data_IF_050586755231
#
_entry.id   IF_050586755231
#
_cell.length_a   1.000
_cell.length_b   1.000
_cell.length_c   1.000
_cell.angle_alpha   90.00
_cell.angle_beta   90.00
_cell.angle_gamma   90.00
#
_symmetry.space_group_name_H-M   'P 1'
#
loop_
_entity.id
_entity.type
_entity.pdbx_description
1 polymer ?
#
# COMPACT_ATOMS: atom_id res chain seq x y z
N UNK A 1 7.14 -48.66 19.88
CA UNK A 1 6.72 -48.09 21.34
C UNK A 1 5.60 -46.76 20.87
N UNK A 2 4.99 -47.61 22.13
CA UNK A 2 4.31 -47.60 23.86
C UNK A 2 4.51 -46.29 23.61
N UNK A 3 3.58 -45.46 24.60
CA UNK A 3 2.24 -45.75 24.74
C UNK A 3 1.24 -44.19 24.61
N UNK A 4 -0.13 -44.56 25.27
CA UNK A 4 -0.95 -43.97 25.93
C UNK A 4 -0.59 -42.75 26.61
N UNK A 5 -1.00 -41.61 26.71
CA UNK A 5 -3.02 -40.87 27.49
C UNK A 5 -2.29 -40.62 29.00
N UNK A 6 -3.05 -39.84 29.25
CA UNK A 6 -3.86 -39.73 30.41
C UNK A 6 -3.26 -38.23 31.56
N UNK A 7 -3.94 -38.16 31.66
CA UNK A 7 -4.91 -37.42 33.18
C UNK A 7 -3.77 -36.96 33.96
N UNK A 8 -4.65 -35.65 34.81
CA UNK A 8 -5.13 -35.08 35.61
C UNK A 8 -5.04 -33.49 36.35
N UNK A 9 -6.14 -33.04 36.92
CA UNK A 9 -6.27 -32.49 38.46
C UNK A 9 -5.22 -31.50 38.47
N UNK A 10 -5.25 -30.63 39.22
CA UNK A 10 -6.96 -29.78 40.15
C UNK A 10 -6.20 -29.86 41.33
N UNK A 11 -5.89 -28.42 42.17
CA UNK A 11 -5.49 -28.24 42.93
C UNK A 11 -5.12 -26.70 42.67
N UNK A 12 -5.19 -25.61 43.68
CA UNK A 12 -6.41 -25.44 44.62
C UNK A 12 -5.29 -24.48 45.80
N UNK A 13 -5.22 -23.68 46.28
CA UNK A 13 -4.62 -22.73 47.61
C UNK A 13 -3.56 -22.36 47.18
N UNK A 14 -3.34 -20.95 46.89
CA UNK A 14 -3.53 -20.19 48.11
C UNK A 14 -2.12 -19.62 48.95
N UNK A 15 -1.95 -18.50 49.61
CA UNK A 15 -1.09 -17.30 50.46
C UNK A 15 0.23 -17.46 49.59
N UNK A 16 0.82 -16.41 49.29
CA UNK A 16 1.29 -14.93 50.50
C UNK A 16 1.34 -14.02 50.03
N UNK A 17 0.60 -13.16 50.51
CA UNK A 17 1.28 -11.78 50.74
C UNK A 17 2.35 -11.35 50.56
N UNK A 18 2.68 -10.42 50.07
CA UNK A 18 4.33 -9.65 50.05
C UNK A 18 3.85 -8.47 49.88
N UNK A 19 3.74 -7.20 50.40
CA UNK A 19 3.33 -5.88 50.40
C UNK A 19 4.94 -5.75 50.36
N UNK A 20 5.42 -4.46 49.00
CA UNK A 20 6.45 -3.98 48.81
C UNK A 20 6.21 -2.74 48.35
N UNK A 21 5.75 -1.97 48.74
CA UNK A 21 6.07 -0.35 48.85
C UNK A 21 7.37 -0.07 47.61
N UNK A 22 7.65 -0.32 46.46
CA UNK A 22 8.70 0.15 45.56
C UNK A 22 8.11 0.76 44.30
N UNK A 23 8.00 2.14 44.81
CA UNK A 23 7.47 3.57 43.96
C UNK A 23 8.71 3.65 42.78
N UNK A 24 8.81 2.92 41.76
CA UNK A 24 9.58 2.98 40.99
C UNK A 24 9.05 4.01 39.87
N UNK A 25 9.95 5.22 39.64
CA UNK A 25 9.03 6.15 38.60
C UNK A 25 9.68 5.44 37.36
N UNK A 26 8.28 4.77 36.52
CA UNK A 26 8.44 4.40 35.70
C UNK A 26 8.66 5.33 34.79
N UNK A 27 10.14 4.76 33.71
CA UNK A 27 10.77 5.99 32.96
C UNK A 27 9.89 6.38 31.45
N UNK A 28 9.56 7.27 31.50
CA UNK A 28 8.59 7.78 30.79
C UNK A 28 8.17 7.02 29.54
N UNK A 29 6.65 6.97 29.68
CA UNK A 29 6.51 7.12 28.01
C UNK A 29 6.84 7.73 27.07
N UNK A 30 8.09 7.54 26.54
CA UNK A 30 8.16 8.43 25.61
C UNK A 30 6.74 8.06 24.61
N UNK A 31 6.20 9.76 24.63
CA UNK A 31 5.25 9.83 23.63
C UNK A 31 5.39 9.91 22.29
N UNK A 32 4.99 8.61 21.35
CA UNK A 32 5.64 8.80 20.20
C UNK A 32 5.60 10.56 19.38
N UNK A 33 6.39 10.81 18.47
CA UNK A 33 5.94 11.92 18.17
C UNK A 33 4.64 12.15 17.64
N UNK A 34 3.64 13.12 17.72
CA UNK A 34 2.57 13.08 17.13
C UNK A 34 2.90 12.85 15.81
N UNK A 35 2.11 12.19 14.99
CA UNK A 35 2.63 12.00 13.02
C UNK A 35 2.22 13.63 12.91
N UNK A 36 3.26 13.74 12.22
CA UNK A 36 2.52 15.62 11.29
C UNK A 36 1.44 15.57 10.60
N UNK A 37 0.40 16.01 11.23
CA UNK A 37 -1.02 16.04 10.92
C UNK A 37 -0.51 17.00 9.48
N UNK A 38 -1.05 16.95 8.15
CA UNK A 38 -0.87 18.14 7.07
C UNK A 38 -1.95 19.10 7.20
N UNK A 39 -1.20 20.32 6.56
CA UNK A 39 -2.00 21.50 6.67
C UNK A 39 -2.81 21.19 5.42
N UNK A 40 -3.98 22.33 5.37
CA UNK A 40 -5.15 21.81 4.39
C UNK A 40 -4.23 22.30 3.10
N UNK A 41 -3.21 22.82 2.87
CA UNK A 41 -2.33 23.15 1.61
C UNK A 41 -1.51 22.01 1.23
N UNK A 42 -1.13 21.25 2.12
CA UNK A 42 -0.33 20.05 1.93
C UNK A 42 -1.62 18.79 1.37
N UNK A 43 -2.38 18.83 1.75
CA UNK A 43 -3.38 17.75 1.69
C UNK A 43 -3.74 18.09 0.13
N UNK A 44 -4.21 19.26 0.10
CA UNK A 44 -4.60 19.77 -1.66
C UNK A 44 -3.40 19.49 -2.73
N UNK A 45 -2.40 20.21 -1.80
CA UNK A 45 -0.75 19.60 -2.64
C UNK A 45 -1.15 17.93 -3.15
N UNK A 46 -0.85 17.05 -2.22
CA UNK A 46 -1.43 15.76 -2.13
C UNK A 46 -2.07 15.17 -3.44
N UNK A 47 -3.21 16.20 -3.06
CA UNK A 47 -4.25 15.62 -4.07
C UNK A 47 -4.12 15.74 -5.71
N UNK A 48 -3.89 17.00 -5.43
CA UNK A 48 -3.41 17.84 -6.71
C UNK A 48 -2.44 16.49 -8.00
N UNK A 49 -1.30 16.46 -6.82
CA UNK A 49 -0.46 15.56 -7.42
C UNK A 49 -0.09 14.00 -7.65
N UNK A 50 -1.04 13.51 -6.86
CA UNK A 50 -1.32 12.58 -7.41
C UNK A 50 -2.13 12.32 -8.39
N UNK A 51 -2.89 13.57 -8.50
CA UNK A 51 -4.34 13.16 -9.83
C UNK A 51 -2.66 13.40 -10.94
N UNK A 52 -1.77 14.15 -11.29
CA UNK A 52 -0.88 14.30 -12.37
C UNK A 52 0.04 13.27 -12.33
N UNK A 53 0.44 12.52 -11.21
CA UNK A 53 0.81 11.29 -11.62
C UNK A 53 -0.14 9.81 -12.46
N UNK A 54 -1.58 9.95 -11.36
CA UNK A 54 -2.27 8.84 -12.34
C UNK A 54 -2.20 9.16 -13.94
N UNK A 55 -2.47 10.23 -14.09
CA UNK A 55 -2.71 11.02 -15.61
C UNK A 55 -1.22 11.37 -16.58
N UNK A 56 -0.37 11.21 -16.05
CA UNK A 56 1.03 11.35 -16.52
C UNK A 56 1.20 9.20 -16.67
N UNK A 57 0.61 8.46 -15.91
CA UNK A 57 0.84 7.06 -16.01
C UNK A 57 -0.60 6.69 -17.91
N UNK A 58 -1.39 7.55 -17.14
CA UNK A 58 -2.29 7.15 -18.66
C UNK A 58 -1.58 7.50 -19.70
N UNK A 59 -1.33 8.71 -19.85
CA UNK A 59 -1.05 9.13 -21.45
C UNK A 59 0.49 8.30 -21.84
N UNK A 60 1.38 7.68 -20.42
CA UNK A 60 2.45 6.53 -21.07
C UNK A 60 1.63 5.42 -21.09
N UNK A 61 0.82 4.56 -20.91
CA UNK A 61 -0.27 3.98 -21.22
C UNK A 61 -0.56 4.12 -22.84
N UNK A 62 -1.40 4.99 -22.87
CA UNK A 62 -1.92 5.39 -24.34
C UNK A 62 -0.36 5.66 -25.54
N UNK A 63 0.28 6.29 -25.09
CA UNK A 63 1.40 6.29 -26.11
C UNK A 63 2.17 4.78 -26.03
N UNK A 64 2.30 4.00 -25.33
CA UNK A 64 3.07 2.74 -25.40
C UNK A 64 2.29 1.39 -26.22
N UNK A 65 1.01 1.76 -25.98
CA UNK A 65 0.11 0.91 -26.44
C UNK A 65 -0.63 0.98 -27.70
N UNK A 66 -0.79 2.33 -27.89
CA UNK A 66 -1.97 2.63 -28.98
C UNK A 66 -3.59 2.91 -28.81
N UNK A 67 -3.73 3.09 -27.34
CA UNK A 67 -4.90 2.69 -26.67
C UNK A 67 -5.42 3.95 -26.61
N UNK A 68 -6.53 4.48 -26.66
CA UNK A 68 -7.70 5.54 -26.54
C UNK A 68 -7.48 5.60 -25.24
N UNK A 69 -7.30 6.95 -24.44
CA UNK A 69 -7.81 7.47 -23.11
C UNK A 69 -8.59 6.65 -22.04
N UNK A 70 -9.96 6.37 -22.84
CA UNK A 70 -11.22 5.69 -22.60
C UNK A 70 -10.83 3.96 -22.30
N UNK A 71 -10.44 3.80 -23.29
CA UNK A 71 -9.47 2.23 -22.78
C UNK A 71 -9.14 1.94 -21.89
N UNK A 72 -7.80 2.96 -21.70
CA UNK A 72 -6.62 2.97 -20.59
C UNK A 72 -7.30 2.89 -19.46
N UNK A 73 -8.18 3.60 -18.83
CA UNK A 73 -8.90 4.29 -18.28
C UNK A 73 -10.12 2.90 -17.33
N UNK A 74 -10.41 2.13 -18.21
CA UNK A 74 -11.44 1.36 -18.06
C UNK A 74 -10.19 0.14 -17.30
N UNK A 75 -9.18 -0.19 -18.51
CA UNK A 75 -7.98 -1.00 -17.45
C UNK A 75 -7.71 -0.86 -16.38
N UNK A 76 -7.56 0.16 -15.81
CA UNK A 76 -6.98 0.76 -14.80
C UNK A 76 -8.04 0.09 -13.40
N UNK A 77 -7.51 -0.59 -12.37
CA UNK A 77 -8.22 -0.41 -11.80
C UNK A 77 -8.87 0.48 -10.48
N UNK A 78 -10.21 0.39 -9.99
CA UNK A 78 -10.53 1.27 -8.72
C UNK A 78 -9.73 1.19 -8.16
N UNK A 79 -9.49 2.27 -7.11
CA UNK A 79 -8.55 2.51 -6.19
C UNK A 79 -9.07 1.68 -4.85
N UNK A 80 -8.34 1.04 -4.04
CA UNK A 80 -8.38 -0.34 -3.17
C UNK A 80 -9.41 -1.68 -3.72
N UNK A 81 -9.37 -1.62 -4.95
CA UNK A 81 -9.59 -3.27 -5.47
C UNK A 81 -7.79 -4.19 -5.12
N UNK A 82 -8.29 -5.25 -4.46
CA UNK A 82 -7.48 -6.37 -4.42
C UNK A 82 -7.07 -7.21 -5.37
N UNK A 83 -6.44 -6.27 -7.04
CA UNK A 83 -6.02 -7.13 -7.94
C UNK A 83 -4.56 -6.54 -8.32
N UNK A 84 -3.88 -7.33 -8.35
CA UNK A 84 -2.94 -7.06 -9.34
C UNK A 84 -2.89 -6.34 -10.82
N UNK A 85 -2.38 -4.63 -10.26
CA UNK A 85 -2.83 -3.84 -11.72
C UNK A 85 -1.81 -4.45 -12.78
N UNK A 86 -0.93 -4.63 -13.21
CA UNK A 86 -0.47 -4.91 -14.52
C UNK A 86 -1.09 -6.25 -15.08
N UNK A 87 -1.25 -6.99 -14.40
CA UNK A 87 -1.91 -8.03 -14.85
C UNK A 87 -3.45 -8.11 -15.55
N UNK A 88 -4.00 -7.16 -14.63
CA UNK A 88 -5.34 -6.78 -15.36
C UNK A 88 -5.09 -5.85 -16.08
N UNK A 89 -4.42 -4.88 -16.38
CA UNK A 89 -4.17 -3.93 -17.16
C UNK A 89 -3.34 -4.25 -18.74
N UNK A 90 -3.01 -5.69 -18.70
CA UNK A 90 -2.78 -6.13 -19.61
C UNK A 90 -3.89 -6.77 -20.62
N UNK A 91 -4.58 -7.51 -19.77
CA UNK A 91 -5.34 -8.47 -20.25
C UNK A 91 -7.00 -7.63 -20.60
N UNK A 92 -7.01 -6.43 -20.27
CA UNK A 92 -8.04 -5.36 -20.35
C UNK A 92 -7.28 -4.81 -22.07
N UNK A 93 -6.56 -4.64 -21.60
CA UNK A 93 -5.65 -3.74 -23.31
C UNK A 93 -6.01 -4.99 -24.49
N UNK A 94 -5.29 -5.77 -23.94
CA UNK A 94 -5.42 -6.79 -25.07
C UNK A 94 -6.59 -7.19 -25.72
N UNK A 95 -7.83 -7.30 -24.67
CA UNK A 95 -8.97 -7.71 -25.30
C UNK A 95 -9.34 -6.58 -26.08
N UNK A 96 -9.31 -5.22 -25.41
CA UNK A 96 -10.04 -3.85 -26.22
C UNK A 96 -9.25 -3.76 -27.53
N UNK A 97 -8.05 -4.13 -27.05
CA UNK A 97 -7.16 -4.00 -28.77
C UNK A 97 -7.41 -5.06 -29.85
N UNK A 98 -7.99 -5.69 -29.77
CA UNK A 98 -7.93 -7.54 -29.90
C UNK A 98 -6.89 -7.84 -30.33
N UNK A 99 -6.00 -7.61 -30.02
CA UNK A 99 -4.33 -8.07 -30.28
C UNK A 99 -3.45 -7.98 -29.39
N UNK A 100 -2.51 -9.10 -29.07
CA UNK A 100 -1.69 -9.16 -28.00
C UNK A 100 -0.49 -7.88 -27.62
N UNK A 101 -0.22 -7.68 -26.48
CA UNK A 101 0.55 -6.41 -26.31
C UNK A 101 1.90 -7.20 -26.52
N UNK A 102 3.17 -6.91 -27.20
CA UNK A 102 4.37 -7.14 -27.32
C UNK A 102 5.25 -7.03 -25.82
N UNK A 103 6.34 -7.71 -26.12
CA UNK A 103 6.82 -8.02 -24.55
C UNK A 103 7.92 -6.66 -24.70
N UNK A 104 7.89 -6.16 -25.24
CA UNK A 104 8.57 -4.59 -25.30
C UNK A 104 7.57 -3.44 -24.73
N UNK A 105 6.22 -3.39 -25.11
CA UNK A 105 4.74 -2.64 -24.49
C UNK A 105 5.11 -3.42 -23.48
N UNK A 106 4.58 -4.73 -22.99
CA UNK A 106 4.54 -4.75 -21.12
C UNK A 106 5.47 -4.50 -20.59
N UNK A 107 6.65 -4.78 -21.15
CA UNK A 107 8.14 -4.04 -20.25
C UNK A 107 8.27 -2.79 -20.02
N UNK A 108 7.86 -1.66 -21.00
CA UNK A 108 7.60 -0.41 -20.56
C UNK A 108 6.25 -0.02 -20.43
N UNK A 109 5.46 -0.48 -19.86
CA UNK A 109 3.95 -0.35 -19.37
C UNK A 109 4.77 -0.55 -17.66
N UNK A 110 5.26 -2.03 -17.15
CA UNK A 110 5.61 -2.29 -16.26
C UNK A 110 6.86 -1.02 -15.84
N UNK A 111 7.61 -1.03 -16.76
CA UNK A 111 8.36 0.42 -16.17
C UNK A 111 7.44 1.88 -15.73
N UNK A 112 6.88 1.79 -16.39
CA UNK A 112 6.14 2.89 -16.64
C UNK A 112 4.82 2.77 -15.09
N UNK A 113 4.62 1.48 -14.96
CA UNK A 113 4.09 1.77 -13.21
C UNK A 113 5.08 2.03 -12.51
N UNK A 114 6.38 1.16 -12.45
CA UNK A 114 7.18 1.59 -11.44
C UNK A 114 7.55 3.00 -11.33
N UNK A 115 8.33 3.82 -12.09
CA UNK A 115 7.56 5.15 -11.76
C UNK A 115 6.67 6.12 -11.27
N UNK A 116 5.41 5.65 -11.55
CA UNK A 116 4.58 5.57 -10.70
C UNK A 116 4.10 5.39 -9.39
N UNK A 117 4.43 4.00 -8.83
CA UNK A 117 4.56 3.69 -7.44
C UNK A 117 5.90 4.54 -6.79
N UNK A 118 6.82 4.95 -7.51
CA UNK A 118 8.08 6.07 -6.76
C UNK A 118 7.70 6.89 -6.79
N UNK A 119 7.17 8.08 -8.08
CA UNK A 119 6.31 9.36 -7.58
C UNK A 119 5.50 9.70 -6.58
N UNK A 120 5.00 8.11 -6.12
CA UNK A 120 3.50 8.03 -5.17
C UNK A 120 4.46 7.93 -3.93
N UNK A 121 5.08 7.35 -3.83
CA UNK A 121 6.39 7.04 -3.04
C UNK A 121 7.05 7.91 -1.73
N UNK A 122 7.43 8.79 -3.01
CA UNK A 122 7.94 10.34 -2.53
C UNK A 122 7.24 11.46 -2.26
N UNK A 123 5.79 11.07 -2.73
CA UNK A 123 5.12 12.66 -3.16
C UNK A 123 4.64 13.18 -1.19
N UNK A 124 4.67 12.05 -0.05
CA UNK A 124 4.10 12.59 1.01
C UNK A 124 4.98 13.42 1.57
N UNK A 125 6.90 13.51 1.31
CA UNK A 125 8.11 14.06 1.13
C UNK A 125 7.85 15.66 0.67
N UNK A 126 7.30 15.25 -0.72
CA UNK A 126 7.51 16.60 -1.14
C UNK A 126 6.39 17.32 -0.87
N UNK A 127 5.37 16.93 0.13
CA UNK A 127 4.24 18.10 0.35
C UNK A 127 4.40 18.26 1.80
N UNK A 128 5.26 17.45 2.44
CA UNK A 128 5.58 18.64 3.54
C UNK A 128 6.77 19.48 3.45
N UNK A 129 7.27 19.67 2.47
CA UNK A 129 8.17 20.62 2.28
C UNK A 129 7.63 21.95 0.95
N UNK A 130 6.19 21.96 1.22
CA UNK A 130 5.40 23.01 0.74
C UNK A 130 4.58 23.85 1.70
#
# INVERSE_FOLDING_TARGET
>A
MNMKSLISRGGLLAALLVLSLGLSPRPGLAQSPAAPVLTPIQVAYLQAETRRIEEAFVQKVMLISGASREQVLRAIPAKGRLTDRLPRIYNALERDLKAPLTDEQQGRIYAAEGERKQALKDLPAQAAAR
#
